data_IF_609781538385
#
_entry.id   IF_609781538385
#
_cell.length_a   1.000
_cell.length_b   1.000
_cell.length_c   1.000
_cell.angle_alpha   90.00
_cell.angle_beta   90.00
_cell.angle_gamma   90.00
#
_symmetry.space_group_name_H-M   'P 1'
#
loop_
_entity.id
_entity.type
_entity.pdbx_description
1 polymer ?
#
# COMPACT_ATOMS: atom_id res chain seq x y z
N UNK A 1 7.32 -8.93 -19.28
CA UNK A 1 6.26 -8.19 -19.97
C UNK A 1 6.73 -6.67 -20.32
N UNK A 2 7.00 -5.99 -21.47
CA UNK A 2 7.03 -4.73 -21.56
C UNK A 2 5.46 -4.12 -22.20
N UNK A 3 5.56 -3.13 -21.19
CA UNK A 3 3.86 -2.46 -22.06
C UNK A 3 4.30 -1.29 -23.28
N UNK A 4 3.73 -1.83 -24.35
CA UNK A 4 3.71 -0.99 -25.28
C UNK A 4 2.86 -0.12 -26.00
N UNK A 5 1.27 -0.37 -25.60
CA UNK A 5 0.90 0.90 -26.32
C UNK A 5 -1.17 0.45 -25.62
N UNK A 6 -1.71 1.35 -25.63
CA UNK A 6 -3.67 1.34 -25.10
C UNK A 6 -3.94 1.81 -26.31
N UNK A 7 -4.95 0.56 -26.40
CA UNK A 7 -6.25 0.51 -27.88
C UNK A 7 -7.29 0.35 -26.79
N UNK A 8 -8.24 0.69 -27.72
CA UNK A 8 -9.68 0.66 -27.74
C UNK A 8 -9.73 -1.02 -27.18
N UNK A 9 -10.83 -1.08 -26.12
CA UNK A 9 -11.25 -2.24 -26.34
C UNK A 9 -12.42 -2.93 -27.15
N UNK A 10 -11.73 -4.20 -27.54
CA UNK A 10 -13.14 -4.96 -28.34
C UNK A 10 -14.67 -5.06 -27.58
N UNK A 11 -14.34 -5.19 -26.79
CA UNK A 11 -15.36 -5.32 -25.73
C UNK A 11 -16.31 -4.34 -25.25
N UNK A 12 -15.77 -3.90 -24.18
CA UNK A 12 -16.61 -2.67 -23.57
C UNK A 12 -16.24 -1.17 -24.29
N UNK A 13 -15.49 -1.33 -25.51
CA UNK A 13 -15.23 0.41 -26.48
C UNK A 13 -14.94 1.22 -25.52
N UNK A 14 -14.11 1.08 -24.37
CA UNK A 14 -13.43 1.94 -23.63
C UNK A 14 -11.85 2.70 -24.37
N UNK A 15 -11.69 3.68 -24.82
CA UNK A 15 -10.93 3.73 -25.74
C UNK A 15 -9.38 3.53 -25.46
N UNK A 16 -9.20 3.55 -24.17
CA UNK A 16 -7.23 3.22 -23.92
C UNK A 16 -7.44 2.10 -22.62
N UNK A 17 -8.50 1.35 -22.45
CA UNK A 17 -8.11 0.02 -21.41
C UNK A 17 -7.49 -0.90 -21.52
N UNK A 18 -7.56 -0.98 -23.16
CA UNK A 18 -6.65 -2.18 -23.80
C UNK A 18 -5.43 -1.83 -23.60
N UNK A 19 -4.60 -2.94 -22.43
CA UNK A 19 -3.17 -2.61 -22.25
C UNK A 19 -2.60 -3.69 -23.52
N UNK A 20 -1.72 -3.50 -24.09
CA UNK A 20 -0.22 -4.45 -25.01
C UNK A 20 0.91 -4.23 -24.60
N UNK A 21 1.32 -5.76 -24.64
CA UNK A 21 2.48 -6.05 -23.59
C UNK A 21 3.35 -6.65 -25.11
N UNK A 22 4.36 -6.71 -24.85
CA UNK A 22 5.62 -7.55 -25.61
C UNK A 22 5.93 -8.22 -24.48
N UNK A 23 5.88 -9.80 -24.69
CA UNK A 23 6.57 -10.77 -23.61
C UNK A 23 7.64 -11.40 -24.62
N UNK A 24 8.14 -11.87 -23.56
CA UNK A 24 9.22 -13.13 -24.19
C UNK A 24 9.10 -14.33 -23.85
N UNK A 25 8.80 -15.92 -24.19
CA UNK A 25 9.12 -17.01 -24.16
C UNK A 25 11.01 -17.30 -24.14
N UNK A 26 11.38 -17.74 -22.68
CA UNK A 26 12.57 -17.76 -22.66
C UNK A 26 12.65 -19.20 -22.90
N UNK A 27 12.00 -20.23 -22.24
CA UNK A 27 11.84 -21.42 -23.13
C UNK A 27 12.52 -21.64 -25.02
N UNK A 28 11.46 -20.81 -25.76
CA UNK A 28 11.59 -20.29 -27.11
C UNK A 28 12.01 -19.90 -27.65
N UNK A 29 12.77 -18.55 -27.07
CA UNK A 29 13.53 -17.47 -27.35
C UNK A 29 12.50 -16.51 -28.49
N UNK A 30 11.55 -16.75 -28.65
CA UNK A 30 10.53 -16.16 -29.43
C UNK A 30 9.77 -14.68 -28.31
N UNK A 31 9.56 -14.36 -29.62
CA UNK A 31 8.90 -12.41 -28.76
C UNK A 31 7.04 -12.76 -28.67
N UNK A 32 6.26 -12.46 -28.05
CA UNK A 32 4.99 -12.83 -28.35
C UNK A 32 4.18 -11.48 -27.61
N UNK A 33 2.69 -11.65 -28.31
CA UNK A 33 1.88 -9.90 -27.78
C UNK A 33 1.02 -10.23 -27.19
N UNK A 34 0.70 -9.96 -25.97
CA UNK A 34 -0.53 -9.96 -24.94
C UNK A 34 -1.57 -8.95 -25.20
N UNK A 35 -2.27 -8.65 -24.79
CA UNK A 35 -3.40 -8.15 -23.79
C UNK A 35 -4.19 -7.86 -23.15
N UNK A 36 -4.41 -6.86 -22.26
CA UNK A 36 -5.32 -7.45 -21.17
C UNK A 36 -6.19 -5.77 -21.14
N UNK A 37 -7.78 -5.99 -20.66
CA UNK A 37 -8.55 -4.59 -20.75
C UNK A 37 -8.46 -4.30 -18.83
N UNK A 38 -8.46 -3.03 -18.53
CA UNK A 38 -8.45 -2.56 -17.34
C UNK A 38 -9.74 -2.77 -16.39
N UNK A 39 -10.78 -2.87 -17.60
CA UNK A 39 -12.20 -3.16 -17.27
C UNK A 39 -12.57 -4.99 -16.92
N UNK A 40 -11.16 -5.69 -17.25
CA UNK A 40 -11.19 -6.80 -16.75
C UNK A 40 -12.26 -7.85 -18.02
N UNK A 41 -12.53 -7.06 -18.91
CA UNK A 41 -13.49 -7.52 -19.88
C UNK A 41 -13.46 -8.29 -21.20
N UNK A 42 -11.75 -8.24 -21.14
CA UNK A 42 -10.91 -8.60 -22.09
C UNK A 42 -9.28 -9.46 -22.11
N UNK A 43 -9.48 -10.38 -22.33
CA UNK A 43 -7.79 -10.59 -22.59
C UNK A 43 -6.98 -11.60 -23.94
N UNK A 44 -5.92 -11.39 -24.41
CA UNK A 44 -5.30 -11.90 -25.36
C UNK A 44 -3.97 -12.38 -25.29
N UNK A 45 -3.62 -13.93 -26.01
CA UNK A 45 -1.99 -14.20 -25.99
C UNK A 45 -1.86 -14.17 -27.15
N UNK A 46 -0.88 -14.03 -28.12
CA UNK A 46 -0.45 -13.25 -29.71
C UNK A 46 -1.34 -12.60 -30.23
N UNK A 47 -1.89 -12.20 -31.01
CA UNK A 47 -2.82 -11.19 -31.63
C UNK A 47 -3.52 -10.67 -30.62
N UNK A 48 -2.93 -9.12 -30.27
CA UNK A 48 -4.02 -8.46 -29.30
C UNK A 48 -5.57 -7.92 -29.60
N UNK A 49 -5.82 -8.05 -30.51
CA UNK A 49 -7.52 -8.07 -31.44
C UNK A 49 -7.53 -9.59 -31.36
N UNK A 50 -7.45 -10.85 -31.79
CA UNK A 50 -7.65 -12.03 -31.40
C UNK A 50 -8.06 -12.66 -30.22
N UNK A 51 -8.43 -12.21 -29.46
CA UNK A 51 -8.69 -12.73 -27.98
C UNK A 51 -10.11 -12.82 -27.87
N UNK A 52 -10.79 -12.71 -26.55
CA UNK A 52 -12.09 -13.39 -26.19
C UNK A 52 -12.20 -12.74 -24.57
N UNK A 53 -13.74 -13.21 -24.59
CA UNK A 53 -13.77 -12.53 -22.74
C UNK A 53 -12.93 -13.05 -21.83
N UNK A 54 -12.14 -12.03 -20.78
CA UNK A 54 -11.02 -12.17 -19.88
C UNK A 54 -11.94 -13.62 -18.94
N UNK A 55 -11.07 -14.54 -18.71
CA UNK A 55 -11.81 -16.09 -18.04
C UNK A 55 -12.04 -15.00 -16.60
N UNK A 56 -13.42 -15.77 -16.58
CA UNK A 56 -14.33 -15.84 -15.15
C UNK A 56 -13.20 -14.83 -14.31
N UNK A 57 -13.28 -13.98 -13.47
CA UNK A 57 -12.21 -13.69 -12.25
C UNK A 57 -12.81 -14.79 -10.75
N UNK A 58 -12.47 -15.98 -10.48
CA UNK A 58 -12.52 -16.69 -10.06
C UNK A 58 -12.83 -15.87 -8.28
N UNK A 59 -14.06 -15.52 -7.95
CA UNK A 59 -14.53 -14.70 -7.11
C UNK A 59 -14.53 -15.27 -5.54
N UNK A 60 -13.51 -15.51 -5.11
CA UNK A 60 -13.47 -15.58 -3.74
C UNK A 60 -14.68 -16.38 -3.00
N UNK A 61 -14.96 -17.14 -2.56
CA UNK A 61 -16.12 -17.92 -1.57
C UNK A 61 -15.95 -17.17 -0.58
N UNK A 62 -16.82 -17.05 0.66
CA UNK A 62 -16.10 -16.44 2.21
C UNK A 62 -15.77 -17.87 2.69
N UNK A 63 -15.87 -18.54 2.28
CA UNK A 63 -15.00 -20.14 2.96
C UNK A 63 -13.82 -19.98 2.38
N UNK A 64 -13.59 -19.64 1.35
CA UNK A 64 -12.16 -19.68 0.29
C UNK A 64 -11.04 -18.20 1.42
N UNK A 65 -11.99 -17.31 1.88
CA UNK A 65 -11.62 -16.30 2.44
C UNK A 65 -10.90 -16.50 3.88
N UNK A 66 -12.05 -17.21 4.45
CA UNK A 66 -11.79 -17.56 5.55
C UNK A 66 -10.46 -18.66 6.13
N UNK A 67 -10.62 -19.76 5.11
CA UNK A 67 -9.58 -20.22 5.36
C UNK A 67 -8.10 -19.73 4.98
N UNK A 68 -7.82 -18.80 3.98
CA UNK A 68 -6.49 -18.13 3.85
C UNK A 68 -6.23 -17.15 5.01
N UNK A 69 -7.37 -16.04 5.60
CA UNK A 69 -7.35 -15.76 6.54
C UNK A 69 -6.77 -16.27 8.30
N UNK A 70 -7.11 -17.68 8.14
CA UNK A 70 -6.91 -18.87 9.05
C UNK A 70 -5.65 -19.08 8.79
N UNK A 71 -5.24 -19.39 7.99
CA UNK A 71 -3.68 -19.95 7.29
C UNK A 71 -2.90 -18.84 7.42
N UNK A 72 -3.20 -17.27 7.24
CA UNK A 72 -2.19 -16.16 7.31
C UNK A 72 -2.17 -16.08 8.60
N UNK A 73 -3.12 -16.36 9.82
CA UNK A 73 -3.31 -15.66 11.21
C UNK A 73 -2.28 -16.70 11.93
N UNK A 74 -1.79 -17.77 11.16
CA UNK A 74 -1.11 -18.88 11.95
C UNK A 74 0.05 -18.54 11.59
N UNK A 75 0.63 -17.70 10.61
CA UNK A 75 1.89 -17.43 10.34
C UNK A 75 2.29 -16.49 11.11
N UNK A 76 3.92 -16.46 11.47
CA UNK A 76 4.42 -16.22 12.86
C UNK A 76 4.80 -14.56 12.44
N UNK A 77 4.90 -14.07 14.01
CA UNK A 77 5.20 -12.40 13.47
C UNK A 77 6.24 -12.23 12.95
N UNK A 78 6.15 -11.13 11.98
CA UNK A 78 7.50 -10.72 11.37
C UNK A 78 8.98 -10.69 11.97
N UNK A 79 9.84 -11.42 12.18
CA UNK A 79 10.82 -11.39 12.84
C UNK A 79 12.02 -11.86 12.09
N UNK A 80 12.61 -11.15 10.85
CA UNK A 80 13.40 -11.96 9.94
C UNK A 80 15.05 -11.34 10.65
N UNK A 81 15.32 -10.30 11.07
CA UNK A 81 16.50 -9.63 11.99
C UNK A 81 16.25 -9.20 12.52
N UNK A 82 17.02 -8.33 13.43
CA UNK A 82 16.99 -7.30 13.99
C UNK A 82 16.57 -5.86 13.50
N UNK A 83 16.95 -5.61 12.36
CA UNK A 83 16.26 -4.25 11.37
C UNK A 83 15.42 -5.09 9.86
N UNK A 84 14.73 -4.77 9.23
CA UNK A 84 14.43 -4.67 7.93
C UNK A 84 14.04 -3.23 7.44
N UNK A 85 14.91 -3.09 6.07
CA UNK A 85 14.68 -1.55 5.43
C UNK A 85 15.18 -0.58 6.44
N UNK A 86 16.34 -0.65 6.89
CA UNK A 86 16.70 0.44 8.46
C UNK A 86 15.81 0.54 9.35
N UNK A 87 14.22 -0.15 9.37
CA UNK A 87 13.73 -0.13 10.26
C UNK A 87 13.88 -0.98 11.41
N UNK A 88 13.95 -1.04 13.17
CA UNK A 88 13.53 -1.85 13.89
C UNK A 88 12.70 -2.77 14.03
N UNK A 89 13.04 -4.37 14.15
CA UNK A 89 11.84 -5.10 13.65
C UNK A 89 10.95 -5.03 14.49
N UNK A 90 10.62 -4.36 15.94
CA UNK A 90 9.38 -4.50 16.50
C UNK A 90 8.82 -3.26 16.33
N UNK A 91 9.22 -2.30 15.72
CA UNK A 91 8.04 -1.26 14.33
C UNK A 91 7.09 -2.54 13.83
N UNK A 92 7.56 -3.37 12.97
CA UNK A 92 6.62 -4.35 12.37
C UNK A 92 5.71 -5.27 12.99
N UNK A 93 6.65 -5.65 14.37
CA UNK A 93 5.24 -6.50 15.16
C UNK A 93 4.46 -5.68 15.66
N UNK A 94 5.19 -4.23 16.17
CA UNK A 94 3.82 -3.79 16.76
C UNK A 94 2.68 -3.33 16.06
N UNK A 95 2.73 -2.96 14.34
CA UNK A 95 2.03 -3.06 13.33
C UNK A 95 1.33 -4.53 13.20
N UNK A 96 1.60 -4.98 13.92
CA UNK A 96 0.48 -6.62 13.42
C UNK A 96 1.44 -7.18 12.31
N UNK A 97 2.58 -6.87 11.19
CA UNK A 97 3.15 -7.85 10.66
C UNK A 97 3.28 -9.28 10.49
N UNK A 98 3.30 -9.73 9.28
CA UNK A 98 3.54 -11.27 9.56
C UNK A 98 4.61 -11.67 8.80
N UNK A 99 5.31 -12.49 8.71
CA UNK A 99 6.25 -13.55 8.09
C UNK A 99 5.57 -14.44 7.66
N UNK A 100 5.14 -13.90 6.10
CA UNK A 100 4.81 -16.00 5.14
C UNK A 100 5.70 -16.35 5.01
N UNK A 101 5.23 -17.49 5.08
CA UNK A 101 6.35 -19.07 4.82
C UNK A 101 6.42 -19.14 3.41
N UNK A 102 7.37 -19.73 2.69
CA UNK A 102 6.88 -20.18 1.32
C UNK A 102 6.47 -21.85 1.26
N UNK A 103 5.67 -21.71 0.57
CA UNK A 103 4.97 -22.48 -0.06
C UNK A 103 5.22 -23.94 -0.51
N UNK A 104 6.79 -24.39 -0.91
CA UNK A 104 8.01 -24.75 -0.99
C UNK A 104 8.06 -26.03 0.33
N UNK A 105 8.13 -25.18 0.92
CA UNK A 105 9.33 -25.73 2.23
C UNK A 105 8.37 -25.88 3.53
N UNK A 106 7.49 -24.74 3.80
CA UNK A 106 6.77 -24.14 4.71
C UNK A 106 8.06 -23.70 5.88
N UNK A 107 8.67 -23.34 5.87
CA UNK A 107 10.05 -23.17 6.34
C UNK A 107 10.75 -21.50 5.94
N UNK A 108 11.05 -21.42 5.12
CA UNK A 108 12.04 -20.43 4.04
C UNK A 108 10.45 -19.38 4.21
N UNK A 109 11.59 -17.90 5.13
CA UNK A 109 10.74 -16.84 4.96
C UNK A 109 10.62 -15.96 3.50
N UNK A 110 9.35 -16.05 2.84
CA UNK A 110 9.04 -15.36 1.81
C UNK A 110 8.50 -13.83 1.27
N UNK A 111 7.63 -13.46 2.11
CA UNK A 111 6.89 -12.03 2.48
C UNK A 111 6.42 -11.91 3.45
N UNK A 112 6.48 -10.37 3.75
CA UNK A 112 6.13 -9.74 4.62
C UNK A 112 4.46 -9.31 4.53
N UNK A 113 3.91 -9.49 5.61
CA UNK A 113 2.36 -9.67 5.47
C UNK A 113 1.64 -8.32 6.25
N UNK A 114 1.46 -7.41 5.63
CA UNK A 114 0.70 -6.24 6.23
C UNK A 114 -0.86 -6.55 6.27
N UNK A 115 -1.55 -6.59 7.71
CA UNK A 115 -2.81 -6.57 7.65
C UNK A 115 -3.86 -5.44 7.58
N UNK A 116 -4.60 -6.21 6.44
CA UNK A 116 -6.18 -5.18 6.13
C UNK A 116 -7.49 -5.42 7.17
N UNK A 117 -7.64 -4.49 7.73
CA UNK A 117 -8.69 -4.57 8.80
C UNK A 117 -9.99 -3.74 8.16
N UNK A 118 -11.44 -4.12 7.98
CA UNK A 118 -12.19 -3.07 7.96
C UNK A 118 -13.30 -3.14 8.90
N UNK A 119 -13.61 -1.80 9.36
CA UNK A 119 -14.47 -1.68 10.83
C UNK A 119 -13.75 -2.32 11.82
N UNK A 120 -12.55 -2.80 12.22
CA UNK A 120 -11.69 -2.92 13.23
C UNK A 120 -11.79 -4.57 13.33
N UNK A 121 -12.51 -5.27 11.99
CA UNK A 121 -11.99 -6.93 12.01
C UNK A 121 -10.97 -7.19 11.04
N UNK A 122 -10.11 -7.84 10.84
CA UNK A 122 -8.93 -8.11 9.69
C UNK A 122 -10.03 -9.00 9.26
N UNK A 123 -9.68 -8.40 8.04
CA UNK A 123 -10.36 -8.76 6.55
C UNK A 123 -9.34 -9.70 5.57
N UNK A 124 -7.90 -9.09 5.60
CA UNK A 124 -7.35 -9.35 4.75
C UNK A 124 -5.59 -9.26 4.86
N UNK A 125 -4.67 -9.78 3.87
CA UNK A 125 -3.48 -8.99 4.25
C UNK A 125 -2.62 -8.54 2.53
N UNK A 126 -2.24 -7.57 2.57
CA UNK A 126 -1.57 -7.11 1.53
C UNK A 126 0.02 -7.74 1.85
N UNK A 127 0.46 -8.47 1.02
CA UNK A 127 1.96 -9.25 1.36
C UNK A 127 2.40 -8.79 0.03
N UNK A 128 3.80 -8.63 0.52
CA UNK A 128 5.14 -8.23 -0.25
C UNK A 128 6.21 -9.48 -0.12
N UNK A 129 6.45 -10.33 -1.32
CA UNK A 129 7.59 -10.80 -1.13
C UNK A 129 9.18 -10.39 -0.75
N UNK A 130 9.87 -10.81 -0.28
CA UNK A 130 10.99 -10.48 0.10
C UNK A 130 12.29 -9.90 -0.39
N UNK A 131 11.54 -10.38 -1.70
CA UNK A 131 12.59 -9.85 -2.87
C UNK A 131 12.63 -9.61 -4.31
N UNK A 132 11.22 -9.46 -4.14
CA UNK A 132 10.88 -8.60 -5.66
C UNK A 132 9.56 -7.64 -5.04
N UNK A 133 8.95 -6.53 -5.89
CA UNK A 133 8.77 -5.34 -5.76
C UNK A 133 7.22 -5.46 -6.13
N UNK A 134 7.02 -6.61 -6.51
CA UNK A 134 5.30 -6.75 -6.13
C UNK A 134 4.67 -7.14 -5.35
N UNK A 135 2.95 -7.22 -5.08
CA UNK A 135 2.39 -7.16 -4.06
C UNK A 135 1.47 -8.41 -4.15
N UNK A 136 1.29 -9.21 -3.16
CA UNK A 136 0.06 -10.20 -3.71
C UNK A 136 -1.32 -10.24 -2.25
N UNK A 137 -2.44 -10.51 -2.51
CA UNK A 137 -3.35 -10.32 -1.41
C UNK A 137 -3.75 -11.68 -1.19
N UNK A 138 -4.37 -11.93 0.52
CA UNK A 138 -4.82 -13.09 0.69
C UNK A 138 -6.08 -12.00 1.68
N UNK A 139 -7.41 -12.87 1.34
CA UNK A 139 -8.78 -12.76 2.03
C UNK A 139 -9.18 -11.32 1.46
N UNK A 140 -9.70 -10.45 2.08
CA UNK A 140 -10.12 -9.47 0.93
C UNK A 140 -9.51 -8.12 1.27
N UNK A 141 -9.49 -7.27 0.09
CA UNK A 141 -8.10 -6.51 -0.20
C UNK A 141 -8.72 -5.38 -0.65
N UNK A 142 -9.49 -5.23 -1.14
CA UNK A 142 -10.28 -4.11 -2.19
C UNK A 142 -11.62 -3.53 -0.74
N UNK A 143 -11.47 -2.24 -0.13
CA UNK A 143 -12.82 -1.58 0.29
C UNK A 143 -12.58 -1.83 1.43
N UNK A 144 -11.34 -1.54 1.75
CA UNK A 144 -11.01 -2.08 3.02
C UNK A 144 -9.93 -0.70 3.98
N UNK A 145 -10.17 -0.28 5.41
CA UNK A 145 -9.82 0.64 5.90
C UNK A 145 -7.94 0.93 5.10
N UNK A 146 -7.42 2.09 5.53
CA UNK A 146 -6.18 2.38 5.46
C UNK A 146 -5.69 1.39 6.14
N UNK A 147 -4.17 1.00 5.86
CA UNK A 147 -3.49 0.93 6.73
C UNK A 147 -3.06 1.05 7.84
N UNK A 148 -2.80 0.88 9.09
CA UNK A 148 -2.88 1.62 10.23
C UNK A 148 -3.90 2.11 10.87
N UNK A 149 -5.07 2.39 10.42
CA UNK A 149 -5.94 2.72 10.76
C UNK A 149 -6.65 2.66 12.05
N UNK A 150 -6.64 0.82 12.50
CA UNK A 150 -7.25 0.68 13.78
C UNK A 150 -6.26 0.97 15.33
N UNK A 151 -4.64 0.83 14.48
CA UNK A 151 -3.63 1.47 15.39
C UNK A 151 -3.62 2.73 15.45
N UNK A 152 -3.94 3.89 14.88
CA UNK A 152 -4.39 4.95 14.65
C UNK A 152 -5.87 5.56 16.07
N UNK A 153 -6.58 4.71 15.59
CA UNK A 153 -7.87 4.97 16.88
C UNK A 153 -7.77 5.14 18.01
N UNK A 154 -7.12 4.18 18.95
CA UNK A 154 -7.27 4.21 20.33
C UNK A 154 -6.35 6.02 20.68
N UNK A 155 -5.57 6.50 20.47
CA UNK A 155 -4.91 7.93 20.01
C UNK A 155 -6.06 8.79 20.24
N UNK A 156 -5.67 9.59 21.28
CA UNK A 156 -5.96 10.91 21.33
C UNK A 156 -5.31 11.71 20.99
N UNK A 157 -6.00 12.00 19.84
CA UNK A 157 -4.80 13.36 19.15
C UNK A 157 -6.21 13.74 17.95
N UNK A 158 -6.11 14.98 17.60
CA UNK A 158 -6.59 15.60 16.48
C UNK A 158 -5.95 15.89 14.88
N UNK A 159 -5.00 15.23 15.02
CA UNK A 159 -4.09 15.01 13.84
C UNK A 159 -3.97 13.54 13.20
N UNK A 160 -3.75 13.24 12.38
CA UNK A 160 -3.66 12.05 11.50
C UNK A 160 -2.25 11.89 10.83
N UNK A 161 -1.33 11.90 10.47
CA UNK A 161 -0.56 11.18 9.45
C UNK A 161 -0.54 10.30 8.23
N UNK A 162 -0.41 10.43 7.11
CA UNK A 162 -0.79 10.17 5.91
C UNK A 162 0.56 9.97 5.29
N UNK A 163 0.80 8.56 4.93
CA UNK A 163 1.61 8.19 3.82
C UNK A 163 1.61 7.22 2.69
N UNK A 164 1.91 7.32 1.67
CA UNK A 164 1.55 6.73 0.33
C UNK A 164 1.84 4.90 0.72
N UNK A 165 2.52 5.14 1.29
CA UNK A 165 3.10 3.31 1.22
C UNK A 165 2.77 2.48 3.17
N UNK A 166 2.97 1.41 2.73
CA UNK A 166 2.85 0.61 4.14
C UNK A 166 3.92 0.83 4.81
N UNK A 167 5.12 0.23 4.40
CA UNK A 167 6.64 0.82 4.94
C UNK A 167 7.13 2.16 5.03
N UNK A 168 6.70 3.37 4.33
CA UNK A 168 6.32 4.89 4.48
C UNK A 168 5.91 4.93 5.99
N UNK A 169 4.81 4.20 6.15
CA UNK A 169 3.80 4.46 7.78
C UNK A 169 4.68 4.01 9.06
N UNK A 170 5.21 2.78 8.60
CA UNK A 170 6.01 2.26 9.69
C UNK A 170 7.31 2.97 10.24
N UNK A 171 8.10 3.23 8.81
CA UNK A 171 9.30 4.02 9.04
C UNK A 171 8.73 5.80 9.83
N UNK A 172 8.02 6.40 9.18
CA UNK A 172 7.54 7.60 9.64
C UNK A 172 7.21 7.45 11.05
N UNK A 173 6.14 6.71 11.79
CA UNK A 173 6.09 6.19 12.99
C UNK A 173 7.50 5.87 13.96
N UNK A 174 8.56 5.40 13.42
CA UNK A 174 9.66 5.34 14.05
C UNK A 174 10.69 6.57 13.95
N UNK A 175 10.61 7.30 12.72
CA UNK A 175 11.13 9.00 13.03
C UNK A 175 10.34 9.57 13.69
N UNK A 176 9.26 9.55 14.03
CA UNK A 176 8.66 10.44 14.84
C UNK A 176 8.58 10.07 16.28
N UNK A 177 9.05 8.86 16.67
CA UNK A 177 9.06 7.92 17.87
C UNK A 177 10.46 8.40 18.06
N UNK A 178 11.48 8.29 17.75
CA UNK A 178 12.97 9.27 18.25
C UNK A 178 12.78 10.72 18.21
N UNK A 179 12.76 11.20 17.61
CA UNK A 179 11.95 12.60 17.55
C UNK A 179 11.72 13.35 18.65
N UNK A 180 10.09 12.92 18.60
CA UNK A 180 9.23 13.41 19.48
C UNK A 180 8.83 12.59 21.14
N UNK A 181 8.17 12.53 21.44
CA UNK A 181 7.88 12.45 23.18
C UNK A 181 6.53 11.31 23.29
N UNK A 182 6.25 10.58 22.41
CA UNK A 182 5.30 9.64 21.94
C UNK A 182 5.75 8.31 21.43
N UNK A 183 5.85 6.79 22.52
CA UNK A 183 6.09 6.02 21.50
C UNK A 183 5.40 5.09 20.85
N UNK A 184 4.04 6.19 20.25
CA UNK A 184 3.28 5.95 19.11
C UNK A 184 2.30 6.54 18.65
N UNK A 185 2.47 7.01 16.88
CA UNK A 185 1.94 8.00 16.47
C UNK A 185 0.56 8.05 15.60
N UNK A 186 -0.54 8.20 15.18
CA UNK A 186 -1.46 7.45 14.68
C UNK A 186 -0.70 8.23 12.89
N UNK A 187 -0.26 7.11 12.36
CA UNK A 187 -0.20 7.07 11.05
C UNK A 187 -0.91 5.84 10.76
N UNK A 188 -0.97 6.39 9.16
CA UNK A 188 -2.09 5.36 8.26
C UNK A 188 -0.75 5.31 6.79
N UNK A 189 -1.27 4.30 6.06
CA UNK A 189 -1.26 4.14 4.90
C UNK A 189 -2.25 4.58 3.01
N UNK A 190 -1.89 4.82 2.42
CA UNK A 190 -3.40 4.68 1.47
C UNK A 190 -2.97 3.22 0.75
N UNK A 191 -4.10 2.63 0.82
CA UNK A 191 -4.23 1.18 0.84
C UNK A 191 -3.88 0.71 -0.88
N UNK A 192 -3.55 1.82 -1.66
CA UNK A 192 -3.36 1.43 -3.48
C UNK A 192 -2.58 2.55 -3.61
N UNK A 193 -1.64 3.46 -2.63
CA UNK A 193 -0.33 4.43 -3.44
C UNK A 193 -1.54 5.76 -3.29
N UNK A 194 -0.96 6.40 -3.87
CA UNK A 194 -1.36 8.43 -3.89
C UNK A 194 -2.25 8.21 -4.59
N UNK A 195 -2.50 7.55 -5.71
CA UNK A 195 -3.78 7.56 -6.32
C UNK A 195 -4.97 7.28 -6.08
N UNK A 196 -4.77 6.96 -4.78
CA UNK A 196 -6.09 5.93 -4.21
C UNK A 196 -6.61 6.82 -2.87
N UNK A 197 -6.23 8.39 -2.90
CA UNK A 197 -5.99 9.29 -1.85
C UNK A 197 -8.02 9.85 -1.77
N UNK A 198 -8.35 10.20 -2.62
CA UNK A 198 -9.56 10.40 -2.79
C UNK A 198 -11.14 9.30 -2.49
N UNK A 199 -10.56 8.24 -2.88
CA UNK A 199 -10.97 6.96 -2.56
C UNK A 199 -10.64 6.48 -0.33
N UNK A 200 -9.58 6.46 -0.25
CA UNK A 200 -9.57 6.49 1.22
C UNK A 200 -10.04 7.44 2.05
N UNK A 201 -9.22 8.45 1.50
CA UNK A 201 -10.28 9.71 2.42
C UNK A 201 -11.84 9.45 2.73
N UNK A 202 -12.60 9.81 1.61
CA UNK A 202 -13.73 9.61 1.70
C UNK A 202 -14.67 8.70 2.27
N UNK A 203 -13.83 7.58 1.86
CA UNK A 203 -14.22 5.87 2.78
C UNK A 203 -14.08 6.26 4.33
N UNK A 204 -13.11 6.99 4.55
CA UNK A 204 -13.07 7.02 6.39
C UNK A 204 -13.63 8.73 6.61
N UNK A 205 -13.92 9.37 6.09
CA UNK A 205 -13.98 11.06 5.87
C UNK A 205 -15.18 11.53 7.90
N UNK A 206 -16.10 10.31 7.34
CA UNK A 206 -17.02 10.42 8.90
C UNK A 206 -16.44 10.30 10.24
N UNK A 207 -15.79 9.01 9.55
CA UNK A 207 -15.29 8.91 10.80
C UNK A 207 -13.98 9.50 11.93
N UNK A 208 -13.10 9.82 10.75
CA UNK A 208 -12.29 10.86 10.67
C UNK A 208 -13.09 12.56 11.85
N UNK A 209 -13.70 12.86 10.89
CA UNK A 209 -15.32 14.09 12.02
C UNK A 209 -15.29 13.23 13.09
N UNK A 210 -15.83 12.15 13.41
CA UNK A 210 -16.49 11.76 14.24
C UNK A 210 -15.37 12.04 15.58
N UNK A 211 -14.54 11.39 15.12
CA UNK A 211 -12.65 11.34 16.16
C UNK A 211 -12.72 12.86 16.29
N UNK A 212 -12.60 13.85 15.73
CA UNK A 212 -12.66 15.20 15.91
C UNK A 212 -11.07 15.14 15.52
N UNK A 213 -10.59 14.71 14.18
CA UNK A 213 -9.58 15.18 13.35
C UNK A 213 -10.34 16.46 13.00
N UNK A 214 -8.65 16.99 12.90
CA UNK A 214 -9.04 18.70 12.27
C UNK A 214 -7.51 18.63 11.51
N UNK A 215 -6.45 18.21 11.78
CA UNK A 215 -5.44 17.91 10.48
C UNK A 215 -5.26 16.89 10.17
N UNK A 216 -4.62 16.48 8.65
CA UNK A 216 -3.94 16.06 8.12
C UNK A 216 -2.79 16.35 7.83
N UNK A 217 -1.88 15.69 8.03
CA UNK A 217 -0.08 15.57 8.00
C UNK A 217 0.42 14.88 6.94
N UNK A 218 0.48 15.28 5.47
CA UNK A 218 0.59 14.22 4.13
C UNK A 218 2.34 14.42 3.94
N UNK A 219 3.02 12.91 4.37
CA UNK A 219 3.97 12.34 3.46
C UNK A 219 4.19 11.68 3.09
N UNK A 220 3.53 12.34 1.50
CA UNK A 220 3.82 11.12 0.08
C UNK A 220 5.11 11.61 -0.36
N UNK A 221 5.19 10.89 -1.24
CA UNK A 221 6.47 10.30 -2.76
C UNK A 221 6.41 11.68 -3.39
N UNK A 222 7.87 12.19 -3.34
CA UNK A 222 8.61 13.35 -4.47
C UNK A 222 8.06 13.39 -5.44
N UNK A 223 6.78 12.69 -5.55
CA UNK A 223 7.09 12.41 -7.57
C UNK A 223 5.23 13.01 -7.99
N UNK A 224 4.59 13.27 -9.11
CA UNK A 224 3.87 13.21 -9.84
C UNK A 224 2.22 13.11 -9.22
N UNK A 225 2.20 11.73 -8.94
CA UNK A 225 1.43 10.83 -8.37
C UNK A 225 1.07 11.26 -6.78
N UNK A 226 2.43 11.87 -5.44
CA UNK A 226 2.13 12.57 -4.49
C UNK A 226 1.68 13.79 -4.73
N UNK A 227 2.16 14.63 -5.47
CA UNK A 227 1.69 16.14 -5.36
C UNK A 227 0.26 15.86 -6.26
N UNK A 228 -0.53 15.11 -6.84
CA UNK A 228 -1.60 15.09 -7.74
C UNK A 228 -2.36 14.57 -6.09
N UNK A 229 -1.86 13.78 -5.23
CA UNK A 229 -2.49 13.19 -4.64
C UNK A 229 -2.78 14.44 -3.08
N UNK A 230 -1.64 15.09 -3.18
CA UNK A 230 -1.91 16.32 -2.04
C UNK A 230 -2.76 17.36 -2.87
N UNK A 231 -2.85 17.67 -3.89
CA UNK A 231 -3.99 18.51 -4.40
C UNK A 231 -5.57 18.12 -4.16
N UNK A 232 -5.50 16.90 -4.17
CA UNK A 232 -6.82 15.74 -4.20
C UNK A 232 -7.24 16.01 -2.23
N UNK A 233 -6.52 15.91 -1.76
CA UNK A 233 -6.37 16.16 0.02
C UNK A 233 -6.92 17.55 0.07
N UNK A 234 -6.05 18.55 -0.34
CA UNK A 234 -6.56 20.00 0.24
C UNK A 234 -7.87 20.33 -0.42
N UNK A 235 -8.56 19.87 -1.31
CA UNK A 235 -9.94 19.33 -1.83
C UNK A 235 -10.97 18.87 -0.91
N UNK A 236 -10.75 18.04 -0.45
CA UNK A 236 -11.53 17.30 0.69
C UNK A 236 -11.14 17.65 1.87
N UNK A 237 -10.45 18.40 2.58
CA UNK A 237 -10.10 18.64 3.98
C UNK A 237 -9.41 20.38 4.07
N UNK A 238 -10.15 20.70 5.32
CA UNK A 238 -9.64 21.87 4.98
C UNK A 238 -7.85 22.18 5.87
N UNK A 239 -7.85 21.62 7.03
CA UNK A 239 -6.25 21.82 7.56
C UNK A 239 -5.37 20.66 6.69
N UNK A 240 -4.43 20.98 6.20
CA UNK A 240 -3.90 20.03 4.77
C UNK A 240 -2.47 20.46 5.50
N UNK A 241 -1.57 19.33 5.80
CA UNK A 241 -0.17 19.98 5.74
C UNK A 241 1.01 19.08 5.00
N UNK A 242 1.59 19.98 4.34
CA UNK A 242 2.98 18.61 3.45
C UNK A 242 4.08 19.09 4.24
N UNK A 243 4.68 17.73 4.17
CA UNK A 243 5.99 17.43 5.17
C UNK A 243 6.75 17.34 3.91
N UNK A 244 8.12 18.61 3.89
CA UNK A 244 9.14 17.75 3.00
C UNK A 244 10.21 16.75 3.75
N UNK A 245 10.63 15.97 2.49
CA UNK A 245 11.35 14.96 3.54
C UNK A 245 13.04 15.75 3.10
N UNK A 246 13.83 14.82 4.15
CA UNK A 246 15.00 15.68 4.43
C UNK A 246 16.28 14.91 3.13
N UNK A 247 16.97 15.67 2.92
CA UNK A 247 18.21 15.66 1.87
C UNK A 247 17.57 14.84 0.74
N UNK A 248 18.03 14.20 0.38
CA UNK A 248 18.01 12.88 -1.21
C UNK A 248 16.38 11.87 -0.89
N UNK A 249 15.64 11.68 0.21
CA UNK A 249 14.82 11.33 0.60
C UNK A 249 13.85 11.51 -0.24
N UNK A 250 12.90 10.66 -0.89
CA UNK A 250 12.11 10.22 -1.65
C UNK A 250 10.70 10.23 -1.20
N UNK A 251 11.07 9.40 0.02
CA UNK A 251 9.50 8.91 0.73
C UNK A 251 10.41 8.87 2.38
N UNK A 252 9.23 8.10 3.79
CA UNK A 252 9.90 8.12 4.94
C UNK A 252 10.88 7.18 4.79
N UNK A 253 10.68 6.22 4.31
CA UNK A 253 11.80 5.07 4.61
C UNK A 253 13.02 5.25 3.89
N UNK A 254 13.14 5.94 2.72
CA UNK A 254 14.25 6.49 2.18
C UNK A 254 15.19 7.19 3.31
N UNK A 255 14.14 8.10 3.99
CA UNK A 255 14.96 8.75 5.09
C UNK A 255 15.62 8.26 6.27
N UNK A 256 14.67 6.94 6.50
CA UNK A 256 15.70 6.08 7.51
C UNK A 256 16.69 5.30 6.97
N UNK A 257 16.57 4.56 5.72
CA UNK A 257 17.73 4.18 4.81
C UNK A 257 19.17 5.55 4.71
N UNK A 258 18.73 6.22 4.55
CA UNK A 258 19.62 7.40 4.09
C UNK A 258 20.30 8.52 5.57
N UNK A 259 19.92 8.18 7.15
CA UNK A 259 20.03 8.19 7.85
C UNK A 259 19.80 9.82 8.54
N UNK A 260 18.33 9.59 7.98
CA UNK A 260 17.50 10.97 8.43
C UNK A 260 16.29 10.59 9.68
N UNK A 261 16.35 9.92 9.96
CA UNK A 261 15.12 9.47 10.74
C UNK A 261 14.85 10.26 11.84
N UNK A 262 16.12 10.95 12.52
CA UNK A 262 15.65 12.11 13.73
C UNK A 262 15.13 13.17 12.59
N UNK A 263 15.45 13.79 11.93
CA UNK A 263 15.08 14.81 10.96
C UNK A 263 13.89 15.38 10.39
N UNK A 264 13.85 13.67 9.74
CA UNK A 264 12.14 13.34 9.38
C UNK A 264 11.50 13.26 10.57
N UNK A 265 11.78 12.56 11.29
CA UNK A 265 10.77 12.75 12.70
C UNK A 265 10.45 14.19 12.61
N UNK A 266 11.47 15.27 13.36
CA UNK A 266 11.36 16.48 13.76
C UNK A 266 10.35 17.59 12.09
N UNK A 267 10.47 17.22 11.53
CA UNK A 267 9.80 17.95 10.03
C UNK A 267 8.04 17.59 10.40
N UNK A 268 8.02 15.85 10.40
CA UNK A 268 6.39 15.84 10.61
C UNK A 268 5.60 16.16 12.09
N UNK A 269 6.52 16.27 12.61
CA UNK A 269 6.02 16.53 14.00
C UNK A 269 5.98 18.35 14.29
N UNK A 270 6.22 19.36 13.38
CA UNK A 270 6.79 20.51 13.08
C UNK A 270 5.82 21.28 12.33
N UNK A 271 4.87 20.27 11.53
CA UNK A 271 4.01 21.19 10.70
C UNK A 271 2.95 22.19 11.19
N UNK A 272 2.92 22.49 12.52
CA UNK A 272 2.44 23.58 13.14
C UNK A 272 3.30 24.90 13.05
N UNK A 273 4.56 25.04 12.65
CA UNK A 273 5.80 25.66 13.01
C UNK A 273 5.55 27.14 11.68
N UNK A 274 4.32 27.12 10.86
CA UNK A 274 5.02 27.75 9.35
C UNK A 274 3.93 28.39 9.64
#
# INVERSE_FOLDING_TARGET
ATAVEKLPCPDCNSRQSLQVFLNRDEALGLDFYSSFCFSECWEAKGDPYNGGPAPEVYVKTKEDIANELKTAKSCPIFNLRSNYRGIPIEYFKSWGCRQFLSEFDGTTPYAIGFPLSLEGELVGWKARPLRKKDFFGIGKTSGVDPFGLERAWPLATDTLWITEGEFDAIALDYCMTLAGKSKMYPVISLSHGGGSINKNLSLIRDRLIKRKIKNLVLVLDDDEVGKLAEKAALRLWDNVYIVSKPGLAKDANDAVLFGYEIEMGKLALGFKND
#
